data_IF_507524673636
#
_entry.id   IF_507524673636
#
_cell.length_a   1.000
_cell.length_b   1.000
_cell.length_c   1.000
_cell.angle_alpha   90.00
_cell.angle_beta   90.00
_cell.angle_gamma   90.00
#
_symmetry.space_group_name_H-M   'P 1'
#
loop_
_entity.id
_entity.type
_entity.pdbx_description
1 polymer ?
#
# COMPACT_ATOMS: atom_id res chain seq x y z
N UNK A 1 -3.89 25.03 49.96
CA UNK A 1 -5.67 24.85 49.26
C UNK A 1 -4.88 24.37 48.06
N UNK A 2 -5.00 23.12 47.93
CA UNK A 2 -4.99 22.01 46.59
C UNK A 2 -5.58 22.15 45.23
N UNK A 3 -4.89 22.19 44.29
CA UNK A 3 -5.26 20.74 43.25
C UNK A 3 -4.13 21.07 42.47
N UNK A 4 -3.32 19.54 42.06
CA UNK A 4 -2.49 19.43 40.92
C UNK A 4 -3.71 19.08 40.27
N UNK A 5 -3.37 19.52 38.61
CA UNK A 5 -4.32 19.15 37.84
C UNK A 5 -3.72 17.41 37.09
N UNK A 6 -4.30 16.37 37.72
CA UNK A 6 -4.05 14.82 36.93
C UNK A 6 -4.83 15.06 36.33
N UNK A 7 -4.70 14.72 35.14
CA UNK A 7 -5.71 14.77 33.74
C UNK A 7 -4.37 14.41 32.43
N UNK A 8 -3.87 13.50 32.63
CA UNK A 8 -3.24 13.17 31.52
C UNK A 8 -4.11 12.71 30.01
N UNK A 9 -4.75 13.76 29.18
CA UNK A 9 -5.63 13.51 28.24
C UNK A 9 -5.52 12.77 27.42
N UNK A 10 -4.72 11.62 27.31
CA UNK A 10 -4.48 10.58 26.67
C UNK A 10 -5.72 9.63 25.85
N UNK A 11 -7.35 10.12 25.40
CA UNK A 11 -8.46 9.88 25.62
C UNK A 11 -7.94 9.21 24.13
N UNK A 12 -7.52 8.36 23.77
CA UNK A 12 -7.71 7.55 22.43
C UNK A 12 -8.47 7.88 21.50
N UNK A 13 -7.75 8.68 20.48
CA UNK A 13 -8.93 8.96 19.24
C UNK A 13 -9.27 8.15 18.41
N UNK A 14 -9.95 7.00 18.38
CA UNK A 14 -10.41 6.44 17.33
C UNK A 14 -10.86 7.09 16.41
N UNK A 15 -10.26 7.24 15.47
CA UNK A 15 -10.71 7.97 13.99
C UNK A 15 -11.85 6.50 13.04
N UNK A 16 -13.23 6.85 13.68
CA UNK A 16 -13.78 5.99 13.04
C UNK A 16 -14.54 6.82 11.38
N UNK A 17 -14.23 5.81 10.44
CA UNK A 17 -14.97 6.49 9.20
C UNK A 17 -15.79 5.67 8.83
N UNK A 18 -16.94 6.05 9.33
CA UNK A 18 -18.03 5.09 8.70
C UNK A 18 -19.49 5.76 7.62
N UNK A 19 -19.69 5.18 6.69
CA UNK A 19 -20.45 5.18 5.54
C UNK A 19 -21.71 4.14 5.09
N UNK A 20 -22.55 4.56 5.51
CA UNK A 20 -23.76 3.72 4.65
C UNK A 20 -24.21 3.91 3.35
N UNK A 21 -23.78 2.96 2.59
CA UNK A 21 -24.80 3.44 1.21
C UNK A 21 -25.66 1.86 0.67
N UNK A 22 -26.35 2.07 0.17
CA UNK A 22 -27.52 1.25 -0.74
C UNK A 22 -27.62 1.26 -1.81
N UNK A 23 -27.50 0.05 -2.14
CA UNK A 23 -27.31 -0.30 -3.69
C UNK A 23 -28.38 -1.56 -4.79
N UNK A 24 -28.76 -1.00 -5.42
CA UNK A 24 -29.09 -2.51 -6.34
C UNK A 24 -28.45 -2.94 -7.78
N UNK A 25 -27.93 -4.02 -7.53
CA UNK A 25 -27.02 -4.72 -7.89
C UNK A 25 -27.74 -6.10 -9.02
N UNK A 26 -27.51 -6.00 -10.07
CA UNK A 26 -28.22 -7.44 -10.74
C UNK A 26 -26.85 -8.61 -10.52
N UNK A 27 -27.16 -9.70 -10.49
CA UNK A 27 -26.14 -11.20 -10.24
C UNK A 27 -24.62 -10.69 -10.96
N UNK A 28 -24.11 -10.91 -10.77
CA UNK A 28 -22.64 -10.89 -11.47
C UNK A 28 -21.76 -9.59 -11.66
N UNK A 29 -22.87 -8.67 -12.03
CA UNK A 29 -22.47 -7.68 -11.98
C UNK A 29 -21.08 -6.68 -11.64
N UNK A 30 -20.09 -6.61 -11.56
CA UNK A 30 -19.53 -5.40 -10.59
C UNK A 30 -19.98 -4.28 -10.79
N UNK A 31 -19.78 -3.35 -9.52
CA UNK A 31 -20.41 -2.22 -9.24
C UNK A 31 -19.20 -1.11 -8.38
N UNK A 32 -19.14 0.14 -9.16
CA UNK A 32 -18.47 0.79 -8.17
C UNK A 32 -19.48 1.47 -7.25
N UNK A 33 -19.37 1.29 -5.73
CA UNK A 33 -19.76 1.84 -4.52
C UNK A 33 -19.57 3.22 -3.97
N UNK A 34 -18.43 3.42 -4.31
CA UNK A 34 -17.70 4.46 -3.99
C UNK A 34 -16.30 4.38 -4.24
N UNK A 35 -15.71 5.49 -3.99
CA UNK A 35 -14.36 6.65 -4.59
C UNK A 35 -13.77 7.40 -3.71
N UNK A 36 -12.27 7.53 -3.27
CA UNK A 36 -11.62 9.38 -2.83
C UNK A 36 -11.07 9.27 -4.12
N UNK A 37 -10.66 10.35 -4.49
CA UNK A 37 -9.20 11.16 -5.37
C UNK A 37 -9.05 12.68 -4.11
N UNK A 38 -7.94 12.13 -3.82
CA UNK A 38 -7.14 13.09 -2.92
C UNK A 38 -6.27 13.59 -3.66
N UNK A 39 -6.14 14.58 -3.82
CA UNK A 39 -4.61 15.81 -4.33
C UNK A 39 -4.55 16.63 -3.32
N UNK A 40 -2.72 16.46 -3.35
CA UNK A 40 -1.96 17.58 -2.27
C UNK A 40 -1.57 18.48 -3.14
N UNK A 41 -1.01 19.72 -2.99
CA UNK A 41 -0.46 20.65 -4.11
C UNK A 41 0.41 20.81 -2.73
N UNK A 42 1.66 20.97 -2.68
CA UNK A 42 2.29 21.62 -1.80
C UNK A 42 3.66 22.51 -3.04
N UNK A 43 3.66 23.96 -2.70
CA UNK A 43 4.34 25.19 -3.26
C UNK A 43 5.32 25.25 -1.74
N UNK A 44 6.60 25.74 -2.62
CA UNK A 44 7.63 25.44 -0.89
C UNK A 44 8.31 26.69 -1.66
N UNK A 45 8.37 27.73 -1.72
CA UNK A 45 9.50 29.19 -2.20
C UNK A 45 10.12 29.40 -1.17
N UNK A 46 11.28 29.14 -1.36
CA UNK A 46 13.24 29.41 -0.54
C UNK A 46 13.53 30.76 -1.25
N UNK A 47 13.90 31.58 -0.77
CA UNK A 47 14.48 32.46 -1.73
C UNK A 47 15.42 33.73 -0.36
N UNK A 48 16.21 34.49 -0.98
CA UNK A 48 16.72 35.17 -0.45
C UNK A 48 16.29 37.16 0.47
N UNK A 49 16.09 36.92 1.29
CA UNK A 49 14.91 38.24 1.41
C UNK A 49 15.88 39.31 1.46
N UNK A 50 15.09 40.01 -0.05
CA UNK A 50 15.23 41.23 -0.38
C UNK A 50 15.39 41.50 -2.19
N UNK A 51 16.34 40.71 -2.15
CA UNK A 51 16.56 40.43 -3.27
C UNK A 51 15.32 39.55 -4.36
N UNK A 52 15.23 38.58 -3.61
CA UNK A 52 14.09 37.81 -4.48
C UNK A 52 12.89 38.76 -4.86
N UNK A 53 13.02 39.53 -4.41
CA UNK A 53 11.45 40.51 -4.86
C UNK A 53 11.70 41.44 -6.07
N UNK A 54 13.53 41.14 -6.59
CA UNK A 54 13.57 42.34 -7.46
C UNK A 54 13.28 42.18 -8.87
N UNK A 55 12.37 42.62 -9.45
CA UNK A 55 11.49 42.66 -11.04
C UNK A 55 12.61 41.75 -11.98
N UNK A 56 13.01 40.90 -12.88
CA UNK A 56 14.19 40.28 -13.52
C UNK A 56 15.05 39.33 -12.85
N UNK A 57 15.45 40.06 -11.61
CA UNK A 57 16.56 39.04 -10.92
C UNK A 57 16.34 38.16 -9.91
N UNK A 58 14.65 38.53 -9.28
CA UNK A 58 14.76 37.48 -8.43
C UNK A 58 14.26 36.02 -8.55
N UNK A 59 14.27 35.98 -9.68
CA UNK A 59 14.10 34.52 -10.05
C UNK A 59 15.59 33.78 -10.30
N UNK A 60 16.61 34.24 -9.80
CA UNK A 60 17.76 33.55 -10.13
C UNK A 60 18.21 33.50 -8.52
N UNK A 61 17.76 34.32 -7.53
CA UNK A 61 17.89 34.19 -6.11
C UNK A 61 16.91 33.59 -5.11
N UNK A 62 15.53 33.00 -6.11
CA UNK A 62 14.67 31.79 -5.60
C UNK A 62 14.60 30.75 -5.68
N UNK A 63 14.68 29.75 -4.78
CA UNK A 63 14.14 28.50 -5.95
C UNK A 63 12.42 28.16 -5.01
N UNK A 64 11.59 27.54 -6.48
CA UNK A 64 10.03 27.05 -5.97
C UNK A 64 10.22 25.68 -6.65
N UNK A 65 9.53 24.72 -5.61
CA UNK A 65 9.24 23.85 -5.35
C UNK A 65 7.98 23.30 -5.40
N UNK A 66 7.46 22.66 -6.46
CA UNK A 66 5.78 22.61 -6.79
C UNK A 66 5.94 20.84 -6.89
N UNK A 67 5.08 20.51 -5.47
CA UNK A 67 4.72 18.88 -5.46
C UNK A 67 2.90 18.88 -5.89
N UNK A 68 3.07 18.22 -6.15
CA UNK A 68 1.66 17.49 -6.76
C UNK A 68 1.50 15.91 -5.83
N UNK A 69 0.76 15.37 -5.23
CA UNK A 69 0.48 14.40 -4.54
C UNK A 69 -0.89 14.23 -4.52
N UNK A 70 -1.35 12.84 -5.62
CA UNK A 70 -2.27 12.34 -5.75
C UNK A 70 -2.60 10.95 -5.63
N UNK A 71 -3.97 11.04 -4.95
CA UNK A 71 -3.79 9.72 -4.17
C UNK A 71 -5.66 9.43 -4.63
N UNK A 72 -5.75 7.94 -5.52
CA UNK A 72 -7.33 7.53 -6.01
C UNK A 72 -7.24 5.97 -4.86
N UNK A 73 -8.50 6.00 -4.67
CA UNK A 73 -8.90 4.89 -4.10
C UNK A 73 -10.48 4.40 -4.84
N UNK A 74 -10.77 3.12 -5.19
CA UNK A 74 -12.05 2.59 -5.70
C UNK A 74 -12.57 1.26 -4.67
N UNK A 75 -13.08 1.40 -4.73
CA UNK A 75 -14.66 0.62 -4.14
C UNK A 75 -15.20 -0.29 -4.87
N UNK A 76 -15.35 -1.17 -5.27
CA UNK A 76 -15.55 -2.04 -6.47
C UNK A 76 -16.68 -3.46 -5.83
N UNK A 77 -17.44 -3.72 -6.10
CA UNK A 77 -18.32 -5.38 -5.18
C UNK A 77 -18.84 -5.41 -6.57
N UNK A 78 -19.02 -6.94 -6.49
CA UNK A 78 -19.49 -8.01 -7.74
C UNK A 78 -20.56 -8.72 -6.62
N UNK A 79 -21.68 -8.78 -6.26
CA UNK A 79 -22.73 -9.91 -5.90
C UNK A 79 -22.46 -10.90 -6.69
N UNK A 80 -23.13 -12.17 -5.74
CA UNK A 80 -22.91 -12.94 -6.24
C UNK A 80 -24.03 -14.06 -5.65
N UNK A 81 -25.12 -14.39 -6.47
CA UNK A 81 -26.90 -15.42 -6.03
C UNK A 81 -26.17 -16.68 -5.53
N UNK A 82 -26.45 -17.48 -5.12
CA UNK A 82 -26.58 -19.01 -4.46
C UNK A 82 -27.42 -19.40 -4.52
N UNK A 83 -28.29 -20.05 -5.96
CA UNK A 83 -29.72 -20.73 -5.36
C UNK A 83 -29.94 -21.92 -4.66
N UNK A 84 -28.72 -22.74 -4.46
CA UNK A 84 -28.71 -24.32 -4.53
C UNK A 84 -27.07 -24.41 -3.91
N UNK A 85 -27.43 -24.89 -2.90
CA UNK A 85 -26.11 -25.80 -2.07
C UNK A 85 -24.95 -26.39 -3.53
N UNK A 86 -25.69 -26.98 -4.11
CA UNK A 86 -24.35 -27.49 -5.03
C UNK A 86 -23.75 -26.16 -5.65
N UNK A 87 -24.68 -25.62 -5.66
CA UNK A 87 -23.95 -24.28 -6.64
C UNK A 87 -22.76 -23.47 -5.90
N UNK A 88 -22.95 -23.57 -4.34
CA UNK A 88 -21.74 -23.15 -3.36
C UNK A 88 -20.67 -24.29 -3.51
N UNK A 89 -21.02 -25.24 -3.96
CA UNK A 89 -19.79 -25.90 -3.96
C UNK A 89 -19.37 -25.84 -4.83
N UNK A 90 -19.53 -25.99 -5.84
CA UNK A 90 -18.73 -25.72 -7.06
C UNK A 90 -17.77 -24.47 -7.30
N UNK A 91 -18.74 -23.52 -6.48
CA UNK A 91 -17.74 -21.58 -6.62
C UNK A 91 -16.70 -22.08 -5.59
N UNK A 92 -16.90 -22.79 -4.19
CA UNK A 92 -15.82 -23.17 -3.49
C UNK A 92 -14.71 -24.03 -3.89
N UNK A 93 -14.80 -24.73 -5.03
CA UNK A 93 -13.80 -25.09 -5.37
C UNK A 93 -12.85 -24.61 -6.36
N UNK A 94 -13.56 -23.89 -7.34
CA UNK A 94 -13.29 -22.56 -8.14
C UNK A 94 -12.44 -21.75 -7.53
N UNK A 95 -12.83 -21.20 -6.24
CA UNK A 95 -12.03 -20.11 -5.72
C UNK A 95 -10.75 -20.84 -5.05
N UNK A 96 -11.04 -22.22 -4.62
CA UNK A 96 -9.96 -22.60 -3.85
C UNK A 96 -8.68 -23.29 -4.75
N UNK A 97 -9.02 -23.56 -5.94
CA UNK A 97 -7.93 -23.76 -6.97
C UNK A 97 -7.55 -22.36 -7.37
N UNK A 98 -8.21 -21.27 -7.61
CA UNK A 98 -7.82 -19.62 -8.23
C UNK A 98 -6.75 -19.07 -6.94
N UNK A 99 -7.19 -19.80 -5.22
CA UNK A 99 -6.61 -19.23 -4.24
C UNK A 99 -5.24 -20.24 -4.43
N UNK A 100 -5.29 -21.06 -4.46
CA UNK A 100 -4.14 -22.13 -4.60
C UNK A 100 -2.80 -21.45 -5.86
N UNK A 101 -3.64 -21.26 -7.40
CA UNK A 101 -3.27 -20.77 -8.12
C UNK A 101 -2.12 -19.22 -7.82
N UNK A 102 -3.11 -18.19 -7.16
CA UNK A 102 -2.26 -17.27 -6.58
C UNK A 102 -1.22 -17.29 -5.27
N UNK A 103 -1.43 -18.27 -4.25
CA UNK A 103 -0.43 -18.57 -3.59
C UNK A 103 0.30 -19.68 -4.24
N UNK A 104 0.58 -20.11 -5.00
CA UNK A 104 2.10 -20.59 -6.43
C UNK A 104 2.65 -19.42 -6.63
N UNK A 105 1.90 -18.45 -7.21
CA UNK A 105 2.02 -17.08 -7.77
C UNK A 105 3.07 -16.01 -7.11
N UNK A 106 2.33 -15.40 -5.81
CA UNK A 106 2.94 -14.98 -4.75
C UNK A 106 3.77 -15.69 -3.90
N UNK A 107 3.33 -16.75 -3.43
CA UNK A 107 4.96 -17.29 -2.26
C UNK A 107 5.59 -18.45 -3.45
N UNK A 108 6.80 -17.19 -4.39
CA UNK A 108 7.49 -17.92 -4.56
C UNK A 108 8.55 -17.31 -4.34
N UNK A 109 8.96 -16.63 -3.27
CA UNK A 109 10.30 -15.46 -3.39
C UNK A 109 10.52 -15.98 -2.09
N UNK A 110 11.38 -16.92 -2.28
CA UNK A 110 12.75 -17.23 -1.46
C UNK A 110 12.52 -18.65 -0.14
N UNK A 111 13.32 -19.43 -1.16
CA UNK A 111 14.22 -20.26 0.42
C UNK A 111 14.93 -21.10 -0.66
N UNK A 112 14.42 -21.85 -1.60
CA UNK A 112 14.71 -22.95 -3.13
C UNK A 112 15.85 -22.13 -3.63
N UNK A 113 15.85 -21.26 -3.55
CA UNK A 113 17.10 -20.58 -4.61
C UNK A 113 18.53 -20.33 -3.49
N UNK A 114 18.24 -19.93 -2.18
CA UNK A 114 19.28 -19.97 -0.97
C UNK A 114 20.34 -21.47 -0.97
N UNK A 115 18.92 -22.09 -0.86
CA UNK A 115 19.78 -23.61 -1.04
C UNK A 115 20.40 -23.98 -1.69
N UNK A 116 20.39 -23.99 -2.90
CA UNK A 116 21.17 -24.23 -4.32
C UNK A 116 22.59 -23.21 -4.70
N UNK A 117 22.28 -21.81 -3.73
CA UNK A 117 23.31 -21.03 -3.60
C UNK A 117 24.48 -21.42 -2.52
N UNK A 118 23.52 -21.81 -1.31
CA UNK A 118 24.43 -22.83 -0.37
C UNK A 118 25.38 -23.81 -0.47
N UNK A 119 24.51 -24.70 -1.77
CA UNK A 119 25.02 -26.26 -1.61
C UNK A 119 26.02 -25.90 -2.69
N UNK A 120 25.87 -24.98 -3.50
CA UNK A 120 26.97 -24.32 -4.41
C UNK A 120 28.23 -23.91 -3.88
N UNK A 121 28.56 -23.20 -3.06
CA UNK A 121 29.15 -22.36 -2.26
C UNK A 121 29.73 -23.25 -0.97
N UNK A 122 28.97 -24.26 -0.83
CA UNK A 122 29.83 -25.73 0.06
C UNK A 122 30.61 -26.20 -0.79
N UNK A 123 30.25 -26.51 -2.00
CA UNK A 123 30.75 -27.39 -2.78
C UNK A 123 32.34 -27.00 -3.37
N UNK A 124 31.93 -25.46 -3.70
CA UNK A 124 33.76 -25.14 -3.89
C UNK A 124 34.68 -24.61 -3.13
N UNK A 125 34.07 -24.82 -1.37
CA UNK A 125 35.12 -25.01 -0.36
C UNK A 125 35.03 -26.01 0.30
N UNK A 126 35.16 -27.30 -0.44
CA UNK A 126 35.55 -28.71 -0.15
C UNK A 126 36.07 -29.04 -1.12
N UNK A 127 36.76 -28.11 -1.83
CA UNK A 127 38.24 -28.41 -2.50
C UNK A 127 39.41 -28.46 -2.06
N UNK A 128 39.79 -29.81 -2.01
CA UNK A 128 41.52 -29.96 -1.20
C UNK A 128 42.25 -29.19 -1.71
N UNK A 129 43.23 -28.47 -0.56
CA UNK A 129 44.13 -27.46 -1.04
C UNK A 129 44.07 -26.61 -1.07
N UNK A 130 43.18 -25.08 0.17
CA UNK A 130 43.45 -23.60 -0.53
C UNK A 130 44.93 -23.63 0.73
N UNK A 131 45.47 -22.92 0.31
CA UNK A 131 46.67 -22.23 0.59
C UNK A 131 46.67 -21.05 1.64
N UNK A 132 47.19 -21.25 2.85
CA UNK A 132 46.64 -20.11 4.18
C UNK A 132 47.55 -18.93 3.72
N UNK A 133 47.14 -17.79 4.01
CA UNK A 133 47.97 -16.66 4.77
C UNK A 133 47.05 -16.68 6.34
#
# INVERSE_FOLDING_TARGET
>A
MLATSFGDTRSPSFGKRNSSTSVVAQNGQTLVIGGLIRENRNRNEQGVPGIARVPLLGRLFRSETDSINKTELLILVTPQVIETPQDGDKMSRDISQKIQALQKFFGNSNESDLDKILKFLKFRTEAPGAPGP
#
